data_IF_984965014521
#
_entry.id   IF_984965014521
#
_cell.length_a   1.000
_cell.length_b   1.000
_cell.length_c   1.000
_cell.angle_alpha   90.00
_cell.angle_beta   90.00
_cell.angle_gamma   90.00
#
_symmetry.space_group_name_H-M   'P 1'
#
loop_
_entity.id
_entity.type
_entity.pdbx_description
1 polymer ?
#
# COMPACT_ATOMS: atom_id res chain seq x y z
N UNK A 1 4.53 -19.52 49.99
CA UNK A 1 4.92 -19.31 49.08
C UNK A 1 5.66 -18.10 48.56
N UNK A 2 6.73 -18.53 49.03
CA UNK A 2 8.25 -17.37 48.61
C UNK A 2 9.06 -17.69 47.51
N UNK A 3 9.07 -19.30 47.38
CA UNK A 3 9.90 -19.65 46.25
C UNK A 3 10.01 -19.70 45.22
N UNK A 4 8.74 -18.61 44.59
CA UNK A 4 8.00 -18.61 43.16
C UNK A 4 8.85 -17.33 42.45
N UNK A 5 9.32 -16.54 42.86
CA UNK A 5 9.63 -15.27 42.36
C UNK A 5 11.09 -15.26 42.30
N UNK A 6 11.83 -15.86 42.88
CA UNK A 6 13.51 -15.91 42.92
C UNK A 6 13.93 -16.73 41.68
N UNK A 7 13.31 -17.50 41.01
CA UNK A 7 13.43 -18.24 39.85
C UNK A 7 13.02 -17.32 38.86
N UNK A 8 12.47 -16.76 38.57
CA UNK A 8 12.36 -15.72 37.06
C UNK A 8 13.19 -15.10 37.04
N UNK A 9 13.77 -14.04 38.30
CA UNK A 9 14.87 -12.67 37.95
C UNK A 9 16.21 -13.73 37.40
N UNK A 10 16.37 -14.83 38.05
CA UNK A 10 17.43 -15.61 37.81
C UNK A 10 17.58 -16.31 36.22
N UNK A 11 16.16 -16.40 35.85
CA UNK A 11 16.21 -16.43 34.10
C UNK A 11 16.30 -15.61 33.06
N UNK A 12 15.62 -14.39 33.92
CA UNK A 12 15.57 -13.26 33.18
C UNK A 12 16.85 -12.68 33.04
N UNK A 13 18.05 -12.94 33.62
CA UNK A 13 19.34 -12.21 33.89
C UNK A 13 20.22 -13.02 32.88
N UNK A 14 19.86 -14.59 32.99
CA UNK A 14 20.84 -15.28 32.03
C UNK A 14 20.39 -15.26 30.81
N UNK A 15 19.38 -15.20 30.75
CA UNK A 15 18.68 -14.64 29.08
C UNK A 15 19.29 -13.26 28.50
N UNK A 16 19.21 -12.42 29.69
CA UNK A 16 19.92 -10.75 29.08
C UNK A 16 21.71 -11.62 29.02
N UNK A 17 21.89 -12.00 29.60
CA UNK A 17 23.46 -12.48 29.37
C UNK A 17 23.83 -12.96 28.89
N UNK A 18 23.35 -13.56 27.29
CA UNK A 18 23.16 -14.76 26.29
C UNK A 18 23.02 -13.79 24.97
N UNK A 19 21.94 -13.12 25.40
CA UNK A 19 21.94 -11.87 24.15
C UNK A 19 22.84 -10.99 24.17
N UNK A 20 23.42 -10.33 25.34
CA UNK A 20 24.94 -9.46 24.86
C UNK A 20 25.71 -10.29 24.41
N UNK A 21 26.12 -12.02 24.75
CA UNK A 21 27.43 -12.58 24.00
C UNK A 21 27.01 -12.29 22.70
N UNK A 22 25.83 -12.78 22.23
CA UNK A 22 25.62 -12.73 21.29
C UNK A 22 25.80 -11.64 20.54
N UNK A 23 24.95 -10.44 21.10
CA UNK A 23 25.65 -9.14 20.33
C UNK A 23 26.95 -8.95 20.29
N UNK A 24 27.89 -9.02 21.54
CA UNK A 24 28.95 -8.81 21.45
C UNK A 24 30.21 -9.66 20.44
N UNK A 25 29.33 -10.83 19.48
CA UNK A 25 30.16 -11.29 18.81
C UNK A 25 29.78 -11.60 17.36
N UNK A 26 28.32 -11.17 17.00
CA UNK A 26 27.76 -10.32 16.02
C UNK A 26 28.82 -8.95 15.45
N UNK A 27 29.20 -7.28 16.70
CA UNK A 27 29.69 -6.72 16.05
C UNK A 27 31.15 -7.05 15.73
N UNK A 28 31.66 -7.93 16.64
CA UNK A 28 33.29 -8.11 16.32
C UNK A 28 33.25 -8.79 14.86
N UNK A 29 32.13 -9.90 14.40
CA UNK A 29 32.19 -10.16 12.92
C UNK A 29 32.14 -8.71 11.61
N UNK A 30 30.90 -8.21 12.29
CA UNK A 30 30.83 -7.27 11.41
C UNK A 30 31.78 -5.80 11.29
N UNK A 31 32.91 -5.99 12.47
CA UNK A 31 33.96 -4.93 12.65
C UNK A 31 35.17 -5.45 11.33
N UNK A 32 35.06 -6.94 11.69
CA UNK A 32 36.29 -7.92 11.01
C UNK A 32 35.70 -7.89 9.40
N UNK A 33 34.65 -7.81 8.81
CA UNK A 33 34.41 -7.79 7.70
C UNK A 33 34.63 -6.19 7.17
N UNK A 34 34.61 -5.26 7.82
CA UNK A 34 35.02 -3.69 7.63
C UNK A 34 36.38 -3.56 7.24
N UNK A 35 37.01 -3.99 8.20
CA UNK A 35 38.68 -3.86 8.19
C UNK A 35 39.18 -4.57 6.96
N UNK A 36 38.65 -5.97 6.75
CA UNK A 36 38.22 -6.42 5.35
C UNK A 36 38.29 -5.92 4.03
N UNK A 37 37.20 -5.33 3.99
CA UNK A 37 36.84 -4.31 3.11
C UNK A 37 37.24 -3.19 2.61
N UNK A 38 37.84 -2.37 3.51
CA UNK A 38 38.51 -1.04 3.91
C UNK A 38 40.07 -1.54 3.40
N UNK A 39 40.87 -2.30 3.91
CA UNK A 39 41.97 -2.93 3.06
C UNK A 39 42.14 -3.09 1.62
N UNK A 40 40.75 -3.99 1.25
CA UNK A 40 40.44 -3.76 -0.36
C UNK A 40 40.51 -2.47 -0.98
N UNK A 41 40.51 -1.32 0.03
CA UNK A 41 40.52 -0.07 -0.90
C UNK A 41 38.79 0.39 -1.85
N UNK A 42 37.60 -0.65 -0.91
CA UNK A 42 36.56 0.09 -1.06
C UNK A 42 36.39 0.97 0.04
N UNK A 43 35.06 2.08 -1.44
CA UNK A 43 34.89 3.17 -0.46
C UNK A 43 33.79 3.11 0.70
N UNK A 44 34.12 4.50 1.74
CA UNK A 44 33.20 4.10 2.69
C UNK A 44 31.89 4.06 2.66
N UNK A 45 31.26 4.39 1.59
CA UNK A 45 29.35 4.35 1.64
C UNK A 45 29.26 2.72 0.75
N UNK A 46 30.08 2.38 -0.41
CA UNK A 46 30.21 0.85 -0.61
C UNK A 46 30.22 -0.16 0.47
N UNK A 47 30.82 -0.36 1.44
CA UNK A 47 31.49 -0.74 2.95
C UNK A 47 30.37 -0.53 3.52
N UNK A 48 29.31 0.54 3.50
CA UNK A 48 28.22 0.30 4.64
C UNK A 48 27.32 -0.40 3.90
N UNK A 49 26.76 -0.40 2.54
CA UNK A 49 25.66 -0.93 1.77
C UNK A 49 25.91 -2.31 2.00
N UNK A 50 27.23 -2.74 2.08
CA UNK A 50 27.70 -4.23 1.63
C UNK A 50 27.58 -5.10 3.21
N UNK A 51 27.57 -3.83 4.41
CA UNK A 51 27.19 -4.36 5.36
C UNK A 51 25.56 -4.47 5.93
N UNK A 52 24.94 -3.83 5.30
CA UNK A 52 23.60 -3.83 5.47
C UNK A 52 22.84 -4.53 4.58
N UNK A 53 23.38 -5.17 3.49
CA UNK A 53 23.04 -6.02 2.52
C UNK A 53 23.86 -7.04 2.24
N UNK A 54 23.90 -8.15 2.67
CA UNK A 54 24.95 -9.56 2.38
C UNK A 54 25.04 -10.03 1.39
N UNK A 55 23.84 -10.08 0.06
CA UNK A 55 24.41 -10.37 -1.23
C UNK A 55 24.46 -8.84 -2.14
N UNK A 56 24.64 -7.69 -1.51
CA UNK A 56 25.41 -7.13 -2.83
C UNK A 56 26.67 -7.18 -3.34
N UNK A 57 26.47 -8.05 -4.25
CA UNK A 57 27.90 -8.15 -5.64
C UNK A 57 28.13 -6.93 -6.25
N UNK A 58 29.06 -6.09 -6.10
CA UNK A 58 29.04 -4.92 -6.70
C UNK A 58 29.78 -5.29 -8.19
N UNK A 59 28.49 -5.32 -9.20
CA UNK A 59 28.96 -4.44 -10.35
C UNK A 59 29.74 -3.50 -10.67
N UNK A 60 31.17 -3.36 -10.73
CA UNK A 60 32.09 -2.79 -10.86
C UNK A 60 33.48 -3.72 -11.27
N UNK A 61 34.30 -3.52 -12.45
CA UNK A 61 35.00 -4.10 -12.91
C UNK A 61 34.96 -5.13 -14.12
N UNK A 62 34.40 -6.03 -14.40
CA UNK A 62 34.82 -6.50 -15.87
C UNK A 62 33.85 -6.12 -17.49
N UNK A 63 34.32 -4.77 -17.15
CA UNK A 63 33.45 -3.89 -18.01
C UNK A 63 33.71 -3.76 -19.85
N UNK A 64 34.46 -4.72 -20.18
CA UNK A 64 34.24 -4.84 -21.61
C UNK A 64 34.51 -6.21 -23.02
N UNK A 65 34.87 -7.40 -22.04
CA UNK A 65 34.50 -8.24 -22.49
C UNK A 65 33.10 -9.27 -23.13
N UNK A 66 32.71 -8.94 -21.47
CA UNK A 66 31.26 -9.45 -21.23
C UNK A 66 30.36 -8.69 -21.81
N UNK A 67 30.65 -7.33 -22.03
CA UNK A 67 29.24 -6.25 -23.30
C UNK A 67 29.57 -6.77 -24.81
N UNK A 68 31.21 -7.20 -25.09
CA UNK A 68 31.01 -7.77 -26.58
C UNK A 68 30.62 -8.87 -26.60
N UNK A 69 30.99 -10.13 -25.73
CA UNK A 69 29.62 -11.62 -26.00
C UNK A 69 28.32 -11.27 -26.13
N UNK A 70 28.11 -10.39 -25.06
CA UNK A 70 26.31 -9.77 -24.86
C UNK A 70 25.80 -8.94 -25.79
N UNK A 71 26.72 -8.28 -26.40
CA UNK A 71 26.09 -7.25 -27.57
C UNK A 71 26.16 -8.48 -29.14
N UNK A 72 27.19 -9.44 -28.96
CA UNK A 72 27.34 -10.94 -30.27
C UNK A 72 26.50 -11.77 -30.02
N UNK A 73 25.66 -12.10 -28.79
CA UNK A 73 24.37 -12.98 -28.93
C UNK A 73 23.07 -11.90 -29.12
N UNK A 74 23.11 -11.02 -28.73
CA UNK A 74 21.85 -9.97 -28.93
C UNK A 74 21.49 -10.00 -30.60
N UNK A 75 23.32 -9.72 -30.96
CA UNK A 75 22.76 -9.45 -32.72
C UNK A 75 22.85 -10.95 -33.16
N UNK A 76 23.00 -11.97 -32.79
CA UNK A 76 22.50 -13.05 -33.17
C UNK A 76 21.41 -13.57 -33.05
N UNK A 77 20.69 -13.43 -32.34
CA UNK A 77 19.17 -13.61 -31.46
C UNK A 77 18.32 -12.51 -32.49
N UNK A 78 18.73 -11.45 -32.90
CA UNK A 78 17.98 -10.70 -34.02
C UNK A 78 18.39 -11.30 -35.82
N UNK A 79 19.62 -11.91 -35.73
CA UNK A 79 19.55 -12.63 -37.00
C UNK A 79 18.51 -13.85 -37.23
N UNK A 80 18.22 -14.22 -36.00
CA UNK A 80 17.46 -15.70 -35.85
C UNK A 80 16.11 -15.31 -36.11
N UNK A 81 15.53 -14.23 -35.93
CA UNK A 81 14.36 -13.60 -35.87
C UNK A 81 13.92 -13.17 -36.96
N UNK A 82 15.30 -12.20 -38.22
CA UNK A 82 14.74 -11.92 -39.19
C UNK A 82 14.63 -13.48 -40.38
N UNK A 83 15.78 -14.56 -39.94
CA UNK A 83 15.81 -15.29 -41.03
C UNK A 83 14.38 -16.25 -40.63
N UNK A 84 13.58 -16.04 -39.18
CA UNK A 84 12.51 -16.91 -39.27
C UNK A 84 11.51 -16.08 -39.86
N UNK A 85 11.79 -14.89 -40.00
CA UNK A 85 10.18 -14.14 -40.76
C UNK A 85 10.26 -14.23 -42.24
N UNK A 86 11.92 -14.34 -42.78
CA UNK A 86 12.14 -14.72 -44.13
C UNK A 86 11.66 -16.14 -44.25
N UNK A 87 12.23 -17.44 -43.94
CA UNK A 87 11.46 -18.57 -44.43
C UNK A 87 10.14 -18.44 -43.95
N UNK A 88 9.32 -18.22 -43.01
CA UNK A 88 8.11 -18.10 -42.43
C UNK A 88 7.35 -17.50 -43.44
N UNK A 89 7.82 -16.33 -44.00
CA UNK A 89 7.12 -15.45 -44.87
C UNK A 89 6.05 -14.75 -43.96
N UNK A 90 5.93 -14.10 -43.04
CA UNK A 90 5.81 -13.42 -42.08
C UNK A 90 5.04 -12.20 -42.75
N UNK A 91 3.93 -12.08 -43.12
CA UNK A 91 3.19 -10.89 -43.98
C UNK A 91 3.56 -10.70 -45.31
N UNK A 92 3.85 -11.97 -45.85
CA UNK A 92 4.52 -11.78 -47.18
C UNK A 92 6.27 -10.55 -47.82
N UNK A 93 6.97 -10.56 -46.04
CA UNK A 93 7.85 -10.02 -46.23
C UNK A 93 9.35 -10.71 -47.23
N UNK A 94 9.26 -11.92 -47.11
CA UNK A 94 10.45 -12.67 -47.78
C UNK A 94 9.75 -12.66 -49.19
N UNK A 95 8.43 -12.64 -49.67
CA UNK A 95 8.32 -12.82 -51.34
C UNK A 95 8.00 -11.64 -51.57
N UNK A 96 7.40 -10.63 -50.74
CA UNK A 96 7.01 -9.13 -51.81
C UNK A 96 8.23 -8.28 -51.24
N UNK A 97 8.67 -8.12 -50.59
CA UNK A 97 9.94 -6.87 -49.76
C UNK A 97 11.00 -7.19 -50.46
N UNK A 98 11.67 -8.77 -50.29
CA UNK A 98 13.04 -9.37 -50.43
C UNK A 98 13.09 -9.75 -51.99
N UNK A 99 12.14 -10.09 -52.49
CA UNK A 99 12.87 -10.74 -53.88
C UNK A 99 12.96 -10.08 -54.53
N UNK A 100 12.39 -9.20 -54.67
CA UNK A 100 12.91 -7.97 -56.00
C UNK A 100 13.98 -7.44 -55.77
N UNK A 101 14.83 -7.62 -54.70
CA UNK A 101 15.87 -6.63 -53.81
C UNK A 101 17.21 -7.42 -54.14
N UNK A 102 16.87 -9.00 -54.00
CA UNK A 102 18.06 -9.98 -53.61
C UNK A 102 18.02 -11.52 -54.90
N UNK A 103 17.36 -11.04 -56.10
CA UNK A 103 17.08 -11.41 -57.39
C UNK A 103 18.66 -11.62 -57.74
N UNK A 104 19.71 -10.57 -57.50
CA UNK A 104 21.00 -10.89 -58.46
C UNK A 104 21.80 -11.16 -57.26
N UNK A 105 22.02 -12.05 -56.36
CA UNK A 105 22.75 -11.98 -55.19
C UNK A 105 22.97 -13.75 -55.28
N UNK A 106 24.39 -14.22 -55.55
CA UNK A 106 24.82 -15.98 -56.03
C UNK A 106 24.64 -16.12 -54.38
N UNK A 107 24.06 -17.65 -54.28
CA UNK A 107 24.31 -18.54 -52.91
C UNK A 107 22.70 -18.25 -52.10
N UNK A 108 21.79 -16.97 -52.41
CA UNK A 108 20.83 -16.73 -51.63
C UNK A 108 19.24 -17.27 -51.61
N UNK A 109 19.02 -17.92 -52.84
CA UNK A 109 18.56 -18.71 -52.98
C UNK A 109 17.63 -19.95 -52.63
N UNK A 110 18.67 -20.24 -51.71
CA UNK A 110 18.28 -21.40 -50.41
C UNK A 110 17.01 -21.26 -49.29
N UNK A 111 17.07 -19.51 -49.02
CA UNK A 111 16.49 -19.29 -48.02
C UNK A 111 15.18 -18.70 -48.70
N UNK A 112 14.41 -18.43 -49.56
CA UNK A 112 13.70 -18.41 -50.58
C UNK A 112 12.60 -19.58 -50.02
N UNK A 113 11.47 -19.79 -50.02
CA UNK A 113 10.49 -20.36 -49.72
C UNK A 113 10.43 -21.21 -51.31
N UNK A 114 10.65 -22.60 -51.42
CA UNK A 114 10.35 -23.37 -52.77
C UNK A 114 8.84 -23.16 -52.97
N UNK A 115 8.87 -22.26 -54.16
CA UNK A 115 7.39 -22.79 -54.85
C UNK A 115 7.83 -23.96 -55.96
N UNK A 116 6.59 -24.63 -55.44
CA UNK A 116 6.54 -26.17 -56.48
C UNK A 116 6.53 -25.14 -57.71
N UNK A 117 7.20 -25.67 -59.04
CA UNK A 117 7.20 -25.68 -60.52
C UNK A 117 6.01 -26.42 -60.76
N UNK A 118 4.68 -26.16 -61.10
CA UNK A 118 3.91 -26.72 -61.94
C UNK A 118 3.76 -26.62 -63.42
N UNK A 119 4.56 -27.51 -64.19
CA UNK A 119 4.70 -27.44 -65.80
C UNK A 119 3.21 -27.49 -66.35
N UNK A 120 3.41 -26.52 -67.50
CA UNK A 120 2.80 -26.37 -68.59
C UNK A 120 1.76 -26.94 -68.99
N UNK A 121 0.20 -26.84 -69.27
CA UNK A 121 -0.57 -26.98 -70.63
C UNK A 121 -1.57 -26.54 -70.93
N UNK A 122 -1.55 -25.60 -72.39
CA UNK A 122 -2.57 -25.08 -73.35
C UNK A 122 -3.46 -25.22 -72.90
N UNK A 123 -4.29 -23.99 -72.42
CA UNK A 123 -5.36 -23.65 -73.27
C UNK A 123 -5.84 -22.03 -73.54
N UNK A 124 -5.30 -20.91 -74.54
CA UNK A 124 -5.46 -19.96 -74.26
C UNK A 124 -7.23 -19.58 -74.79
N UNK A 125 -7.63 -18.84 -74.17
CA UNK A 125 -8.55 -17.58 -74.02
C UNK A 125 -9.47 -17.43 -73.10
N UNK A 126 -8.45 -15.91 -72.39
CA UNK A 126 -9.72 -14.58 -71.65
C UNK A 126 -8.82 -14.10 -70.52
N UNK A 127 -8.32 -13.16 -71.19
CA UNK A 127 -7.98 -11.96 -70.02
C UNK A 127 -9.51 -11.36 -69.81
N UNK A 128 -9.64 -12.40 -68.61
CA UNK A 128 -10.98 -11.23 -67.77
C UNK A 128 -9.88 -11.41 -66.49
N UNK A 129 -9.79 -9.80 -66.53
CA UNK A 129 -8.97 -8.75 -65.14
C UNK A 129 -10.61 -8.99 -64.11
N UNK A 130 -10.95 -9.80 -63.79
CA UNK A 130 -11.35 -10.37 -62.65
C UNK A 130 -10.88 -11.42 -61.76
N UNK A 131 -10.81 -11.24 -60.52
CA UNK A 131 -10.63 -12.29 -59.42
C UNK A 131 -10.84 -13.69 -59.37
N UNK A 132 -12.36 -13.98 -60.24
CA UNK A 132 -12.88 -15.23 -59.38
C UNK A 132 -13.77 -15.56 -60.82
N UNK A 133 -13.55 -17.13 -60.92
CA UNK A 133 -14.01 -18.19 -62.00
C UNK A 133 -15.75 -18.05 -62.28
N UNK A 134 -16.18 -17.70 -61.01
CA UNK A 134 -17.50 -18.26 -60.96
C UNK A 134 -18.55 -16.98 -60.61
N UNK A 135 -19.85 -16.98 -60.49
CA UNK A 135 -20.81 -15.91 -60.11
C UNK A 135 -20.75 -16.66 -58.32
N UNK A 136 -21.03 -17.63 -58.35
CA UNK A 136 -21.12 -18.57 -56.70
C UNK A 136 -20.03 -18.26 -56.07
N UNK A 137 -19.00 -18.73 -56.54
CA UNK A 137 -17.92 -17.95 -56.12
C UNK A 137 -17.25 -16.34 -55.08
N UNK A 138 -17.86 -15.57 -56.50
CA UNK A 138 -17.91 -13.88 -55.62
C UNK A 138 -19.18 -13.87 -55.07
N UNK A 139 -20.40 -14.43 -54.87
CA UNK A 139 -21.12 -14.52 -53.72
C UNK A 139 -20.73 -15.14 -52.67
N UNK A 140 -19.91 -16.15 -52.57
CA UNK A 140 -19.30 -17.16 -51.38
C UNK A 140 -18.44 -16.25 -50.99
N UNK A 141 -17.55 -15.50 -51.79
CA UNK A 141 -16.36 -14.40 -50.96
C UNK A 141 -17.32 -13.41 -50.05
N UNK A 142 -17.82 -12.62 -51.28
CA UNK A 142 -19.19 -11.35 -50.19
C UNK A 142 -19.71 -11.71 -49.20
N UNK A 143 -20.31 -13.48 -48.49
CA UNK A 143 -20.73 -13.82 -47.43
C UNK A 143 -19.34 -13.76 -46.31
N UNK A 144 -18.49 -14.68 -47.24
CA UNK A 144 -16.92 -14.07 -45.72
C UNK A 144 -16.88 -13.06 -45.71
N UNK A 145 -16.84 -11.75 -46.84
CA UNK A 145 -16.62 -10.37 -46.15
C UNK A 145 -17.47 -10.14 -45.11
N UNK A 146 -18.73 -9.88 -45.81
CA UNK A 146 -19.60 -10.12 -44.72
C UNK A 146 -19.80 -10.24 -43.35
N UNK A 147 -19.38 -11.86 -42.89
CA UNK A 147 -19.16 -12.22 -41.39
C UNK A 147 -17.92 -11.51 -41.59
N UNK A 148 -16.62 -11.71 -42.06
CA UNK A 148 -15.58 -11.10 -41.51
C UNK A 148 -15.59 -9.36 -41.06
N UNK A 149 -16.66 -8.26 -41.62
CA UNK A 149 -16.91 -7.71 -40.99
C UNK A 149 -17.85 -7.27 -39.98
N UNK A 150 -18.61 -8.44 -39.76
CA UNK A 150 -19.37 -8.12 -38.70
C UNK A 150 -18.59 -8.96 -37.31
N UNK A 151 -17.88 -9.25 -37.55
CA UNK A 151 -16.56 -9.94 -36.61
C UNK A 151 -15.84 -8.41 -36.03
N UNK A 152 -15.41 -8.11 -37.17
CA UNK A 152 -14.35 -6.79 -36.82
C UNK A 152 -15.13 -5.97 -36.31
N UNK A 153 -16.31 -5.47 -36.47
CA UNK A 153 -17.28 -4.90 -36.20
C UNK A 153 -17.63 -4.85 -34.40
N UNK A 154 -17.77 -5.87 -34.07
CA UNK A 154 -17.91 -6.53 -32.83
C UNK A 154 -17.17 -6.55 -32.03
N UNK A 155 -15.77 -6.84 -32.57
CA UNK A 155 -14.36 -6.70 -32.11
C UNK A 155 -14.06 -5.03 -31.57
N UNK A 156 -14.24 -4.12 -32.49
CA UNK A 156 -13.79 -2.66 -32.48
C UNK A 156 -14.75 -2.71 -31.39
N UNK A 157 -16.41 -2.46 -31.36
CA UNK A 157 -17.24 -2.10 -30.16
C UNK A 157 -16.40 -2.58 -28.58
N UNK A 158 -15.87 -4.18 -28.82
CA UNK A 158 -15.63 -5.16 -27.65
C UNK A 158 -14.28 -4.06 -26.86
N UNK A 159 -13.61 -3.80 -27.74
CA UNK A 159 -12.51 -2.98 -27.88
C UNK A 159 -12.52 -1.55 -27.06
N UNK A 160 -13.60 -0.84 -27.74
CA UNK A 160 -13.95 0.52 -27.61
C UNK A 160 -14.74 0.76 -26.05
N UNK A 161 -15.41 -1.01 -25.68
CA UNK A 161 -15.52 -0.63 -24.19
C UNK A 161 -15.01 -0.85 -23.12
N UNK A 162 -13.75 -1.43 -23.48
CA UNK A 162 -12.87 -1.68 -22.82
C UNK A 162 -11.66 -0.70 -22.69
N UNK A 163 -11.67 0.47 -23.74
CA UNK A 163 -10.74 1.56 -23.97
C UNK A 163 -11.78 2.43 -22.57
N UNK A 164 -12.97 2.81 -22.79
CA UNK A 164 -13.82 3.20 -21.73
C UNK A 164 -13.70 2.84 -20.42
N UNK A 165 -13.86 1.57 -19.91
CA UNK A 165 -13.65 0.92 -18.80
C UNK A 165 -12.05 1.31 -17.88
N UNK A 166 -10.97 1.15 -19.02
CA UNK A 166 -9.72 1.74 -18.47
C UNK A 166 -9.36 3.48 -18.23
N UNK A 167 -10.24 3.76 -19.16
CA UNK A 167 -10.24 5.48 -18.93
C UNK A 167 -10.94 5.73 -17.75
N UNK A 168 -11.73 5.00 -17.14
CA UNK A 168 -12.55 5.08 -16.20
C UNK A 168 -11.88 4.58 -14.82
N UNK A 169 -11.48 3.51 -14.77
CA UNK A 169 -10.56 2.93 -14.23
C UNK A 169 -9.20 4.00 -13.92
N UNK A 170 -8.56 4.18 -14.66
CA UNK A 170 -7.74 5.10 -14.67
C UNK A 170 -7.91 6.55 -13.93
N UNK A 171 -9.25 7.20 -14.54
CA UNK A 171 -9.54 8.31 -13.06
C UNK A 171 -9.97 8.22 -11.88
N UNK A 172 -10.49 7.04 -11.87
CA UNK A 172 -10.79 6.48 -10.48
C UNK A 172 -9.11 6.51 -9.42
N UNK A 173 -8.35 5.58 -10.28
CA UNK A 173 -6.64 5.49 -10.21
C UNK A 173 -6.29 6.74 -9.41
N UNK A 174 -6.10 7.67 -10.35
CA UNK A 174 -5.85 9.21 -10.06
C UNK A 174 -6.70 9.78 -8.85
N UNK A 175 -7.83 9.63 -8.48
CA UNK A 175 -8.32 10.39 -7.34
C UNK A 175 -7.89 9.89 -6.36
N UNK A 176 -7.63 8.29 -6.24
CA UNK A 176 -6.95 7.48 -5.17
C UNK A 176 -5.61 8.04 -5.06
N UNK A 177 -5.10 8.17 -5.60
CA UNK A 177 -3.58 8.45 -5.58
C UNK A 177 -3.46 9.81 -5.03
N UNK A 178 -4.24 10.64 -5.33
CA UNK A 178 -4.56 12.43 -4.93
C UNK A 178 -4.90 12.33 -3.47
N UNK A 179 -6.29 11.16 -3.44
CA UNK A 179 -6.23 11.16 -1.81
C UNK A 179 -5.19 10.53 -0.72
N UNK A 180 -4.27 9.83 -1.19
CA UNK A 180 -4.08 8.88 -0.79
C UNK A 180 -2.27 10.00 -0.53
N UNK A 181 -2.20 10.32 -1.14
CA UNK A 181 -1.63 12.09 -0.81
C UNK A 181 -1.57 12.86 -0.53
N UNK A 182 -2.90 13.44 0.02
CA UNK A 182 -3.38 14.39 0.75
C UNK A 182 -4.14 13.62 2.41
N UNK A 183 -3.91 12.77 2.13
CA UNK A 183 -3.80 11.78 3.54
C UNK A 183 -2.22 11.73 4.56
N UNK A 184 -1.35 11.30 3.61
CA UNK A 184 -0.23 11.25 3.66
C UNK A 184 -0.03 12.35 4.34
N UNK A 185 -0.04 13.56 3.55
CA UNK A 185 0.26 15.38 3.88
C UNK A 185 -0.66 15.66 5.47
N UNK A 186 -1.95 15.44 6.01
CA UNK A 186 -2.45 15.49 6.94
C UNK A 186 -1.57 14.08 8.24
N UNK A 187 -1.17 13.29 7.58
CA UNK A 187 -0.81 12.48 8.65
C UNK A 187 0.46 12.88 9.65
N UNK A 188 1.31 13.24 8.16
CA UNK A 188 2.77 14.44 8.43
C UNK A 188 2.32 15.42 9.25
N UNK A 189 1.43 16.24 8.79
CA UNK A 189 1.45 17.33 9.81
C UNK A 189 0.81 17.09 11.39
N UNK A 190 0.08 16.24 11.61
CA UNK A 190 -0.60 15.50 12.92
C UNK A 190 0.71 14.66 13.61
N UNK A 191 1.25 14.04 12.67
CA UNK A 191 2.83 13.24 13.53
C UNK A 191 4.03 14.47 13.52
N UNK A 192 3.73 15.57 13.08
CA UNK A 192 3.97 16.92 13.93
C UNK A 192 3.89 17.56 14.59
N UNK A 193 2.57 17.87 14.63
CA UNK A 193 1.83 18.46 15.64
C UNK A 193 2.19 17.49 17.17
N UNK A 194 1.80 16.39 17.32
CA UNK A 194 1.75 15.74 18.13
C UNK A 194 2.90 15.34 18.77
N UNK A 195 3.95 15.31 18.18
CA UNK A 195 5.02 14.74 18.60
C UNK A 195 6.25 16.03 18.67
N UNK A 196 5.98 17.26 18.20
CA UNK A 196 6.71 18.27 18.86
C UNK A 196 5.51 19.54 19.10
N UNK A 197 4.63 19.55 19.19
CA UNK A 197 3.83 20.34 20.50
C UNK A 197 3.74 19.52 21.69
N UNK A 198 4.67 20.62 22.80
CA UNK A 198 5.12 20.59 24.16
C UNK A 198 4.23 20.55 25.11
N UNK A 199 2.92 20.24 24.49
CA UNK A 199 1.59 20.57 25.32
C UNK A 199 0.45 20.16 24.58
N UNK A 200 -0.80 19.13 25.35
CA UNK A 200 -1.53 18.44 24.41
C UNK A 200 -2.28 19.14 23.65
N UNK A 201 -2.87 18.91 22.25
CA UNK A 201 -3.27 19.46 21.08
C UNK A 201 -4.09 20.25 21.59
N UNK A 202 -4.01 21.88 20.60
CA UNK A 202 -5.02 22.85 20.88
C UNK A 202 -6.60 22.75 20.61
N UNK A 203 -7.43 22.73 21.07
CA UNK A 203 -8.60 22.20 20.55
C UNK A 203 -8.90 22.49 19.56
N UNK A 204 -8.64 23.91 18.66
CA UNK A 204 -8.92 24.65 17.52
C UNK A 204 -8.23 23.76 16.84
N UNK A 205 -7.57 22.68 16.89
CA UNK A 205 -6.75 22.12 15.34
C UNK A 205 -7.74 20.55 15.27
N UNK A 206 -8.18 20.45 16.54
CA UNK A 206 -9.70 18.96 16.23
C UNK A 206 -10.90 19.72 15.23
N UNK A 207 -11.38 20.56 15.39
CA UNK A 207 -11.97 21.93 14.94
C UNK A 207 -12.14 21.74 13.25
N UNK A 208 -10.50 22.30 13.08
CA UNK A 208 -10.16 22.07 12.02
C UNK A 208 -9.97 20.72 10.67
N UNK A 209 -9.52 19.90 11.85
CA UNK A 209 -10.07 18.35 11.08
C UNK A 209 -10.97 17.88 10.97
N UNK A 210 -12.14 17.96 12.05
CA UNK A 210 -13.47 17.50 11.58
C UNK A 210 -14.17 18.27 10.19
N UNK A 211 -13.87 19.71 10.08
CA UNK A 211 -14.66 20.20 9.21
C UNK A 211 -13.91 19.40 7.23
N UNK A 212 -12.52 18.72 7.51
CA UNK A 212 -12.46 17.92 6.39
C UNK A 212 -12.24 17.05 6.05
N UNK A 213 -12.73 16.35 7.05
CA UNK A 213 -13.51 14.73 7.22
C UNK A 213 -15.12 14.57 6.01
N UNK A 214 -14.84 13.09 5.39
CA UNK A 214 -16.49 12.97 5.42
C UNK A 214 -17.69 13.68 5.84
N UNK A 215 -18.64 14.32 5.66
CA UNK A 215 -19.17 14.98 6.39
C UNK A 215 -19.95 14.52 7.33
N UNK A 216 -20.52 12.46 6.99
CA UNK A 216 -21.45 12.22 7.83
C UNK A 216 -20.65 11.71 9.23
N UNK A 217 -19.28 11.34 9.27
CA UNK A 217 -18.64 10.94 10.30
C UNK A 217 -18.25 12.24 10.71
N UNK A 218 -17.79 12.82 10.57
CA UNK A 218 -17.53 14.05 11.20
C UNK A 218 -18.74 14.96 11.97
N UNK A 219 -19.89 15.00 11.81
CA UNK A 219 -20.87 15.49 12.58
C UNK A 219 -21.25 14.32 13.83
N UNK A 220 -21.24 13.42 14.07
CA UNK A 220 -21.79 11.92 14.48
C UNK A 220 -20.39 11.95 15.91
N UNK A 221 -18.92 12.90 15.56
CA UNK A 221 -18.22 12.71 16.06
C UNK A 221 -18.58 14.26 16.39
N UNK A 222 -18.24 15.58 16.25
CA UNK A 222 -18.47 16.53 16.88
C UNK A 222 -19.73 16.68 17.63
N UNK A 223 -20.71 15.98 17.06
CA UNK A 223 -21.87 15.92 18.06
C UNK A 223 -21.45 15.13 19.81
N UNK A 224 -20.93 13.86 19.52
CA UNK A 224 -20.51 13.46 20.53
C UNK A 224 -19.19 14.71 21.89
N UNK A 225 -18.48 15.31 21.38
CA UNK A 225 -17.32 16.28 22.03
C UNK A 225 -18.12 17.16 22.38
N UNK A 226 -18.71 17.83 21.65
CA UNK A 226 -19.35 18.58 22.17
C UNK A 226 -20.78 18.56 23.49
N UNK A 227 -21.36 17.35 23.66
CA UNK A 227 -21.63 16.76 24.02
C UNK A 227 -21.06 16.32 25.66
N UNK A 228 -19.83 15.47 25.99
CA UNK A 228 -18.70 15.17 26.61
C UNK A 228 -18.23 16.65 27.44
N UNK A 229 -17.98 17.44 26.17
CA UNK A 229 -17.86 18.75 26.89
C UNK A 229 -18.68 19.56 27.61
N UNK A 230 -19.97 19.80 27.58
CA UNK A 230 -20.94 20.65 28.18
C UNK A 230 -21.19 19.80 29.41
N UNK A 231 -20.98 18.38 29.55
CA UNK A 231 -21.32 17.08 30.52
C UNK A 231 -19.83 17.38 31.42
N UNK A 232 -18.66 17.59 30.86
CA UNK A 232 -17.84 17.90 32.33
C UNK A 232 -17.35 19.23 32.30
N UNK A 233 -17.71 20.45 31.78
CA UNK A 233 -18.15 21.72 32.42
C UNK A 233 -19.13 21.16 33.23
N UNK A 234 -20.16 20.74 33.42
CA UNK A 234 -21.66 20.53 34.08
C UNK A 234 -20.43 20.00 35.90
N UNK A 235 -20.25 18.70 35.38
CA UNK A 235 -19.34 18.02 36.62
C UNK A 235 -18.27 19.17 37.50
N UNK A 236 -18.05 20.44 36.47
CA UNK A 236 -17.15 20.90 37.33
C UNK A 236 -17.69 21.92 37.96
N UNK A 237 -18.73 22.39 37.46
CA UNK A 237 -19.64 23.46 38.32
C UNK A 237 -20.28 22.50 39.58
N UNK A 238 -20.64 21.10 39.09
CA UNK A 238 -21.39 21.14 40.45
C UNK A 238 -20.06 20.67 41.44
N UNK A 239 -18.65 20.01 41.33
CA UNK A 239 -17.78 20.28 42.04
C UNK A 239 -17.46 21.41 42.85
N UNK A 240 -17.46 22.63 42.29
CA UNK A 240 -17.08 23.87 42.33
C UNK A 240 -17.97 24.11 43.35
N UNK A 241 -19.45 23.94 43.27
CA UNK A 241 -20.68 24.18 44.39
C UNK A 241 -20.72 23.28 45.50
N UNK A 242 -20.17 21.78 45.31
CA UNK A 242 -20.41 21.34 46.50
C UNK A 242 -19.17 20.94 47.26
N UNK A 243 -17.78 21.26 46.95
CA UNK A 243 -16.79 21.44 47.55
C UNK A 243 -16.64 22.95 48.50
N UNK A 244 -17.43 23.86 48.12
CA UNK A 244 -17.48 25.08 48.53
C UNK A 244 -18.61 24.89 49.52
N UNK A 245 -19.39 23.91 50.41
CA UNK A 245 -20.28 23.72 50.76
C UNK A 245 -19.70 22.76 52.42
N UNK A 246 -20.59 23.12 53.67
CA UNK A 246 -19.69 22.00 54.58
C UNK A 246 -20.14 20.79 54.53
N UNK A 247 -19.26 19.92 54.29
CA UNK A 247 -19.52 18.21 54.22
C UNK A 247 -20.40 17.53 54.58
N UNK A 248 -20.91 17.99 55.81
CA UNK A 248 -22.25 17.29 56.21
C UNK A 248 -23.39 17.31 55.62
N UNK A 249 -23.27 19.09 55.11
CA UNK A 249 -24.48 19.27 54.16
C UNK A 249 -24.49 19.14 52.41
N UNK A 250 -23.68 18.52 51.93
CA UNK A 250 -23.26 18.20 50.91
C UNK A 250 -23.40 16.60 51.20
N UNK A 251 -22.96 15.73 52.18
CA UNK A 251 -23.31 14.70 52.04
C UNK A 251 -25.21 14.22 52.40
N UNK A 252 -25.91 15.01 53.31
CA UNK A 252 -27.23 15.27 53.36
C UNK A 252 -27.78 15.19 51.56
N UNK A 253 -27.24 15.96 51.35
CA UNK A 253 -27.69 16.55 49.82
C UNK A 253 -27.81 14.98 49.02
N UNK A 254 -26.37 14.58 49.08
CA UNK A 254 -26.06 13.33 48.31
C UNK A 254 -26.88 11.87 48.77
N UNK A 255 -26.82 11.67 50.05
CA UNK A 255 -27.90 10.57 50.68
C UNK A 255 -29.57 10.31 50.06
N UNK A 256 -30.01 11.79 49.48
CA UNK A 256 -31.57 12.01 49.19
C UNK A 256 -31.24 11.95 47.44
N UNK A 257 -30.11 11.28 46.66
CA UNK A 257 -29.79 11.53 45.11
C UNK A 257 -29.43 9.62 45.36
N UNK A 258 -30.88 9.12 45.67
CA UNK A 258 -30.36 7.70 45.57
C UNK A 258 -30.99 6.59 44.18
N UNK A 259 -31.73 7.60 42.95
CA UNK A 259 -31.83 7.09 41.47
C UNK A 259 -30.96 8.51 40.93
N UNK A 260 -29.55 8.62 41.30
CA UNK A 260 -28.86 9.52 40.62
C UNK A 260 -27.25 9.39 41.43
N UNK A 261 -27.07 8.13 41.85
CA UNK A 261 -25.73 7.61 42.62
C UNK A 261 -24.84 8.02 41.61
N UNK A 262 -24.89 7.31 40.36
CA UNK A 262 -23.83 7.45 39.10
C UNK A 262 -23.19 9.03 38.82
N UNK A 263 -24.07 10.37 39.00
CA UNK A 263 -23.94 11.15 38.83
C UNK A 263 -22.97 11.84 40.26
N UNK A 264 -23.30 11.43 41.59
CA UNK A 264 -22.58 12.08 42.69
C UNK A 264 -21.96 10.67 42.30
N UNK A 265 -21.39 9.78 42.31
CA UNK A 265 -20.41 9.27 41.92
C UNK A 265 -18.96 9.91 40.85
N UNK A 266 -19.52 10.49 39.78
CA UNK A 266 -18.55 11.43 39.25
C UNK A 266 -18.44 12.49 40.04
N UNK A 267 -18.96 13.43 40.83
CA UNK A 267 -18.96 14.69 41.01
C UNK A 267 -17.36 14.09 42.11
N UNK A 268 -18.15 13.37 43.42
CA UNK A 268 -17.03 12.74 43.85
C UNK A 268 -16.04 12.30 43.25
N UNK A 269 -15.55 11.95 42.04
CA UNK A 269 -14.44 11.34 41.84
C UNK A 269 -13.67 12.43 40.84
N UNK A 270 -14.24 13.34 40.66
CA UNK A 270 -13.70 14.96 39.93
C UNK A 270 -13.21 15.46 40.93
N UNK A 271 -13.78 16.14 42.54
CA UNK A 271 -13.63 16.81 43.33
C UNK A 271 -11.95 16.22 44.21
N UNK A 272 -11.17 17.04 44.60
CA UNK A 272 -10.00 16.82 45.72
C UNK A 272 -10.62 15.68 46.78
N UNK A 273 -9.24 15.53 46.68
CA UNK A 273 -9.55 13.65 47.79
C UNK A 273 -10.31 14.02 48.85
N UNK A 274 -9.59 15.23 49.43
CA UNK A 274 -10.17 16.14 51.13
C UNK A 274 -11.66 15.93 50.75
N UNK A 275 -11.72 16.98 49.95
CA UNK A 275 -13.55 17.20 50.08
C UNK A 275 -14.05 16.18 49.68
N UNK A 276 -13.90 15.01 48.64
CA UNK A 276 -14.63 14.00 48.20
C UNK A 276 -14.67 12.80 49.44
N UNK A 277 -13.28 12.64 50.33
CA UNK A 277 -13.48 11.67 51.85
C UNK A 277 -14.44 12.40 52.87
N UNK A 278 -14.11 13.76 52.86
CA UNK A 278 -15.01 14.44 54.21
C UNK A 278 -16.65 14.45 54.16
N UNK A 279 -17.02 14.25 52.43
CA UNK A 279 -18.74 14.02 52.23
C UNK A 279 -18.96 12.86 52.33
N UNK A 280 -18.09 11.78 51.94
CA UNK A 280 -18.37 10.18 51.98
C UNK A 280 -18.42 10.27 52.97
N UNK A 281 -17.61 10.61 54.15
CA UNK A 281 -17.54 9.93 55.53
C UNK A 281 -18.48 10.72 56.73
N UNK A 282 -19.50 11.95 55.95
CA UNK A 282 -20.81 12.35 56.62
C UNK A 282 -22.03 11.47 55.96
N UNK A 283 -21.77 10.80 55.08
CA UNK A 283 -22.68 10.21 53.98
C UNK A 283 -23.25 8.95 55.24
N UNK A 284 -24.96 8.64 54.84
CA UNK A 284 -25.41 6.96 55.04
C UNK A 284 -24.21 6.20 54.34
N UNK A 285 -23.82 5.54 55.66
CA UNK A 285 -23.20 4.22 55.72
C UNK A 285 -23.59 3.23 54.03
N UNK A 286 -24.47 2.60 54.22
CA UNK A 286 -25.34 2.32 53.12
C UNK A 286 -24.94 3.14 51.16
N UNK A 287 -25.56 4.51 51.17
CA UNK A 287 -25.08 5.17 50.13
C UNK A 287 -23.79 5.33 50.05
N UNK A 288 -23.02 5.53 51.40
CA UNK A 288 -21.51 5.78 50.83
C UNK A 288 -20.44 4.81 49.95
N UNK A 289 -21.38 3.39 50.67
CA UNK A 289 -20.52 1.72 50.24
C UNK A 289 -21.00 1.88 48.65
N UNK A 290 -22.73 2.45 48.29
CA UNK A 290 -22.64 2.02 46.75
C UNK A 290 -21.48 2.88 46.09
N UNK A 291 -22.00 4.41 46.21
CA UNK A 291 -20.97 5.17 45.92
C UNK A 291 -19.43 4.35 45.48
N UNK A 292 -18.91 4.02 46.84
CA UNK A 292 -17.30 3.26 46.93
C UNK A 292 -17.20 2.58 45.87
N UNK A 293 -18.44 1.38 45.53
CA UNK A 293 -18.69 0.69 44.72
C UNK A 293 -18.26 1.13 43.07
N UNK A 294 -19.49 1.74 43.40
CA UNK A 294 -19.25 3.21 41.90
C UNK A 294 -17.86 3.70 41.12
N UNK A 295 -17.61 4.01 42.17
CA UNK A 295 -16.18 4.82 42.19
C UNK A 295 -15.15 4.01 41.80
N UNK A 296 -14.94 2.56 41.90
CA UNK A 296 -14.08 1.31 41.59
C UNK A 296 -13.46 2.24 40.27
N UNK A 297 -12.37 1.17 40.24
CA UNK A 297 -11.31 1.62 38.79
C UNK A 297 -11.66 0.87 38.34
N UNK A 298 -12.49 1.07 36.85
CA UNK A 298 -12.81 -0.19 36.13
C UNK A 298 -11.23 -0.43 35.18
N UNK A 299 -10.89 -2.12 35.91
CA UNK A 299 -10.00 -2.81 35.05
C UNK A 299 -10.62 -3.04 34.04
N UNK A 300 -9.89 -2.10 33.08
CA UNK A 300 -9.77 -2.06 31.27
C UNK A 300 -8.28 -2.61 30.91
#
# INVERSE_FOLDING_TARGET
>A
MSDENGNVDAKAAKKAAKEAKKAEKLQKEQEKRRKKMEKAGMDPESIKRALDNPDYEEESGGSRLAVFFVTLVIIAVWLAILALLVKMDVGGFGSTMLKPLLKDVPYINKILPETDEVTESSTETVNTEYPYATLDEAVARIKELETQLQEEKNALSASQGQVGDLQEQSKQLEQYKANEAAFEQRRQKFDEEVVFSDKAPDINEYKNYYEQIDPANAEAIYKRVVEQLENEKKVEDYVSMYSSMKPKQAAAIFDTMTNDLKLVAKILQAMDVESSSSILGAMNTETAAKLTKLMEPSNK
#
